data_IF_141666334147
#
_entry.id   IF_141666334147
#
_cell.length_a   1.000
_cell.length_b   1.000
_cell.length_c   1.000
_cell.angle_alpha   90.00
_cell.angle_beta   90.00
_cell.angle_gamma   90.00
#
_symmetry.space_group_name_H-M   'P 1'
#
loop_
_entity.id
_entity.type
_entity.pdbx_description
1 polymer ?
#
# COMPACT_ATOMS: atom_id res chain seq x y z
N UNK A 1 16.96 21.44 7.93
CA UNK A 1 16.49 19.75 8.11
C UNK A 1 15.18 19.85 8.87
N UNK A 2 13.80 19.42 8.37
CA UNK A 2 12.74 19.32 9.51
C UNK A 2 13.28 18.63 10.69
N UNK A 3 12.48 19.20 12.14
CA UNK A 3 12.68 18.53 13.32
C UNK A 3 12.01 17.25 13.39
N UNK A 4 10.84 16.74 12.84
CA UNK A 4 10.73 15.47 13.32
C UNK A 4 11.59 14.72 12.72
N UNK A 5 12.10 14.85 11.19
CA UNK A 5 12.68 14.44 10.32
C UNK A 5 14.57 14.04 11.05
N UNK A 6 14.65 15.13 11.86
CA UNK A 6 15.93 15.05 12.57
C UNK A 6 15.94 14.17 13.51
N UNK A 7 14.51 14.03 14.61
CA UNK A 7 14.30 13.10 15.80
C UNK A 7 14.46 11.78 15.44
N UNK A 8 13.40 11.64 13.92
CA UNK A 8 13.24 10.15 13.56
C UNK A 8 14.96 9.77 13.59
N UNK A 9 15.76 10.25 12.51
CA UNK A 9 16.67 9.77 12.13
C UNK A 9 17.86 9.93 13.28
N UNK A 10 17.94 10.58 13.82
CA UNK A 10 18.88 10.49 15.15
C UNK A 10 18.71 9.08 16.26
N UNK A 11 17.46 9.06 16.09
CA UNK A 11 17.60 7.42 17.10
C UNK A 11 17.84 6.32 16.46
N UNK A 12 18.14 6.25 15.50
CA UNK A 12 19.04 5.01 14.06
C UNK A 12 20.61 5.00 15.57
N UNK A 13 21.04 6.26 16.02
CA UNK A 13 22.12 5.77 16.86
C UNK A 13 22.00 5.28 18.14
N UNK A 14 21.13 4.72 18.52
CA UNK A 14 20.90 3.91 19.56
C UNK A 14 21.33 2.40 19.33
N UNK A 15 21.21 2.06 17.55
CA UNK A 15 21.33 0.56 17.59
C UNK A 15 22.42 0.53 16.78
N UNK A 16 23.15 -1.25 17.08
CA UNK A 16 24.48 -1.57 17.17
C UNK A 16 24.59 -2.30 15.74
N UNK A 17 25.17 -3.32 15.39
CA UNK A 17 25.37 -4.15 14.38
C UNK A 17 24.91 -5.45 14.69
N UNK A 18 24.84 -5.79 16.10
CA UNK A 18 23.86 -7.04 16.52
C UNK A 18 21.94 -6.78 16.22
N UNK A 19 21.63 -5.71 16.43
CA UNK A 19 20.45 -5.08 16.53
C UNK A 19 20.02 -5.25 14.97
N UNK A 20 20.82 -4.74 14.39
CA UNK A 20 21.24 -4.95 13.01
C UNK A 20 20.72 -6.17 12.33
N UNK A 21 21.40 -7.12 12.78
CA UNK A 21 21.43 -8.67 12.35
C UNK A 21 20.36 -9.39 12.94
N UNK A 22 20.12 -9.47 14.28
CA UNK A 22 18.90 -9.50 14.39
C UNK A 22 17.47 -8.92 14.18
N UNK A 23 17.34 -8.14 13.63
CA UNK A 23 16.59 -7.82 12.67
C UNK A 23 16.17 -8.38 11.67
N UNK A 24 17.33 -8.04 10.89
CA UNK A 24 17.40 -8.69 9.58
C UNK A 24 16.95 -10.63 9.79
N UNK A 25 17.44 -11.02 10.53
CA UNK A 25 16.34 -12.37 11.13
C UNK A 25 15.55 -12.75 11.24
N UNK A 26 14.91 -11.48 12.35
CA UNK A 26 13.63 -11.70 12.48
C UNK A 26 12.63 -11.61 10.44
N UNK A 27 13.31 -10.19 10.01
CA UNK A 27 12.35 -9.80 8.59
C UNK A 27 12.77 -11.15 8.03
N UNK A 28 13.65 -12.01 7.74
CA UNK A 28 13.83 -13.32 7.14
C UNK A 28 12.92 -13.93 7.52
N UNK A 29 12.55 -14.76 9.14
CA UNK A 29 11.33 -15.55 9.50
C UNK A 29 10.19 -15.09 8.97
N UNK A 30 9.46 -13.44 9.17
CA UNK A 30 8.66 -13.01 8.69
C UNK A 30 8.15 -13.32 7.75
N UNK A 31 9.44 -13.10 6.59
CA UNK A 31 8.99 -13.25 5.06
C UNK A 31 8.42 -14.77 4.83
N UNK A 32 8.76 -15.59 5.02
CA UNK A 32 8.94 -17.14 5.05
C UNK A 32 7.65 -17.36 5.50
N UNK A 33 6.88 -16.62 6.44
CA UNK A 33 5.59 -17.20 7.00
C UNK A 33 4.25 -16.18 6.49
N UNK A 34 4.93 -14.92 6.01
CA UNK A 34 4.01 -14.26 4.90
C UNK A 34 3.62 -15.12 3.33
N UNK A 35 5.09 -15.38 2.98
CA UNK A 35 5.25 -16.34 1.94
C UNK A 35 4.69 -17.67 1.89
N UNK A 36 4.17 -18.26 2.53
CA UNK A 36 3.52 -19.37 3.18
C UNK A 36 2.22 -18.93 3.31
N UNK A 37 1.62 -17.81 3.78
CA UNK A 37 0.42 -17.29 4.11
C UNK A 37 -0.30 -16.68 2.46
N UNK A 38 0.28 -16.40 2.09
CA UNK A 38 0.08 -15.76 0.60
C UNK A 38 0.07 -16.58 -0.92
N UNK A 39 0.60 -18.17 -0.29
CA UNK A 39 0.55 -18.91 -1.59
C UNK A 39 -0.58 -19.41 -2.05
N UNK A 40 -1.81 -19.37 -1.26
CA UNK A 40 -3.62 -19.62 -1.39
C UNK A 40 -3.68 -18.54 -2.63
N UNK A 41 -2.97 -17.58 -2.67
CA UNK A 41 -3.53 -15.95 -3.22
C UNK A 41 -2.34 -15.66 -4.46
N UNK A 42 -3.62 -14.64 -5.46
CA UNK A 42 -2.57 -14.45 -6.49
C UNK A 42 -2.24 -12.54 -6.48
N UNK A 43 -2.92 -12.17 -5.04
CA UNK A 43 -2.60 -10.75 -4.82
C UNK A 43 -3.48 -10.60 -4.09
N UNK A 44 -3.11 -9.56 -2.88
CA UNK A 44 -3.44 -8.61 -1.47
C UNK A 44 -4.16 -7.29 -2.30
N UNK A 45 -5.82 -7.12 -2.18
CA UNK A 45 -6.31 -5.81 -1.77
C UNK A 45 -6.30 -5.40 -0.68
N UNK A 46 -5.55 -3.96 -0.21
CA UNK A 46 -5.55 -3.65 1.00
C UNK A 46 -5.97 -1.97 0.80
N UNK A 47 -6.80 -1.45 1.56
CA UNK A 47 -6.98 0.31 1.75
C UNK A 47 -5.07 0.39 1.43
N UNK A 48 -5.41 1.92 0.24
CA UNK A 48 -3.84 2.47 0.52
C UNK A 48 -3.91 3.25 1.36
N UNK A 49 -4.11 3.80 2.32
CA UNK A 49 -4.07 4.26 3.57
C UNK A 49 -5.38 4.15 4.19
N UNK A 50 -5.36 3.58 5.89
CA UNK A 50 -6.01 3.61 6.76
C UNK A 50 -7.17 4.58 6.94
N UNK A 51 -6.50 5.77 7.03
CA UNK A 51 -7.09 7.29 7.27
C UNK A 51 -6.54 8.21 6.79
N UNK A 52 -7.19 9.23 6.75
CA UNK A 52 -6.63 10.72 5.83
C UNK A 52 -6.97 11.77 7.20
N UNK A 53 -5.41 12.02 7.18
CA UNK A 53 -5.49 13.00 8.78
C UNK A 53 -5.21 14.35 7.83
N UNK A 54 -5.76 15.77 8.85
CA UNK A 54 -5.93 16.88 8.57
C UNK A 54 -4.74 17.33 8.93
N UNK A 55 -4.09 18.83 8.34
CA UNK A 55 -2.74 19.59 8.29
C UNK A 55 -2.44 19.39 10.06
N UNK A 56 -3.33 19.48 11.03
CA UNK A 56 -4.00 20.24 12.18
C UNK A 56 -3.59 18.40 12.81
N UNK A 57 -4.12 17.51 12.70
CA UNK A 57 -3.56 16.22 13.23
C UNK A 57 -1.92 15.95 12.72
N UNK A 58 -1.65 16.02 12.05
CA UNK A 58 -0.46 16.25 11.96
C UNK A 58 0.59 17.34 12.54
N UNK A 59 0.29 18.60 12.75
CA UNK A 59 0.73 19.38 13.84
C UNK A 59 0.98 19.20 15.09
N UNK A 60 -0.32 18.25 15.31
CA UNK A 60 -0.40 17.48 16.88
C UNK A 60 0.30 16.69 16.94
N UNK A 61 0.47 15.38 15.97
CA UNK A 61 1.02 13.98 16.49
C UNK A 61 1.70 13.59 15.22
N UNK A 62 2.58 14.25 14.82
CA UNK A 62 3.55 13.88 13.48
C UNK A 62 3.95 12.63 13.02
N UNK A 63 4.31 12.07 14.50
CA UNK A 63 5.04 11.28 14.21
C UNK A 63 3.97 9.54 14.36
N UNK A 64 2.89 9.80 15.21
CA UNK A 64 1.75 8.72 15.34
C UNK A 64 0.86 8.41 13.97
N UNK A 65 0.24 9.79 13.61
CA UNK A 65 -0.47 9.66 12.52
C UNK A 65 0.44 9.52 11.30
N UNK A 66 1.62 10.08 10.84
CA UNK A 66 2.55 9.05 9.55
C UNK A 66 2.81 7.67 10.01
N UNK A 67 3.07 7.03 11.14
CA UNK A 67 2.92 5.43 10.98
C UNK A 67 1.86 5.15 10.85
N UNK A 68 0.91 5.67 11.43
CA UNK A 68 -0.31 5.14 10.96
C UNK A 68 -0.81 5.13 9.16
N UNK A 69 -0.43 5.50 8.77
CA UNK A 69 -0.06 6.00 7.33
C UNK A 69 0.13 5.02 6.96
N UNK A 70 1.68 4.31 7.00
CA UNK A 70 2.38 3.13 6.82
C UNK A 70 1.65 1.75 7.11
N UNK A 71 1.00 2.16 7.65
CA UNK A 71 -0.05 0.14 8.12
C UNK A 71 -0.12 -0.56 7.01
N UNK A 72 -0.34 -0.07 6.27
CA UNK A 72 -0.76 -1.09 5.07
C UNK A 72 0.40 -0.94 3.69
N UNK A 73 1.76 -0.65 3.52
CA UNK A 73 2.35 0.16 3.02
C UNK A 73 3.81 -0.54 3.36
N UNK A 74 4.37 -0.28 4.40
CA UNK A 74 5.64 -0.14 4.77
C UNK A 74 6.31 -1.65 4.22
N UNK A 75 5.65 -3.04 4.26
CA UNK A 75 6.36 -4.41 4.53
C UNK A 75 6.56 -4.64 2.49
N UNK A 76 5.61 -4.13 2.17
CA UNK A 76 6.34 -4.34 0.53
C UNK A 76 7.46 -4.59 0.16
N UNK A 77 7.91 -3.35 0.86
CA UNK A 77 9.45 -3.16 0.09
C UNK A 77 10.32 -4.20 0.58
N UNK A 78 10.12 -4.71 2.30
CA UNK A 78 10.65 -5.31 2.72
C UNK A 78 10.80 -7.22 2.05
N UNK A 79 9.88 -6.97 1.66
CA UNK A 79 9.47 -8.49 0.69
C UNK A 79 9.88 -9.00 -0.39
N UNK A 80 10.52 -7.28 -0.99
CA UNK A 80 10.94 -7.46 -2.76
C UNK A 80 9.27 -7.76 -3.39
N UNK A 81 8.33 -7.28 -2.79
CA UNK A 81 6.84 -7.55 -4.06
C UNK A 81 6.58 -6.06 -4.59
N UNK A 82 5.62 -6.27 -5.50
CA UNK A 82 5.17 -5.30 -6.35
C UNK A 82 3.85 -4.86 -5.67
N UNK A 83 3.28 -3.70 -6.09
CA UNK A 83 2.36 -2.98 -5.41
C UNK A 83 1.66 -1.55 -6.33
N UNK A 84 0.30 -1.98 -6.82
CA UNK A 84 -0.25 -1.24 -7.70
C UNK A 84 -1.57 -0.03 -6.88
N UNK A 85 -1.49 0.78 -6.69
CA UNK A 85 -2.66 2.15 -6.13
C UNK A 85 -3.82 2.19 -7.33
N UNK A 86 -4.57 2.22 -6.95
CA UNK A 86 -5.87 2.59 -7.87
C UNK A 86 -7.01 3.42 -6.97
N UNK A 87 -7.84 4.10 -7.68
CA UNK A 87 -8.90 4.78 -6.70
C UNK A 87 -10.16 3.88 -6.36
N UNK A 88 -10.78 3.98 -5.38
CA UNK A 88 -11.79 3.20 -4.90
C UNK A 88 -13.01 4.27 -4.95
N UNK A 89 -13.19 5.15 -5.27
CA UNK A 89 -14.23 6.26 -5.14
C UNK A 89 -13.69 7.48 -4.40
N UNK A 90 -15.08 7.62 -3.48
CA UNK A 90 -14.96 9.11 -2.30
C UNK A 90 -16.12 8.59 -1.35
N UNK A 91 -15.01 9.00 -0.06
CA UNK A 91 -16.29 8.83 1.35
C UNK A 91 -17.33 9.74 1.28
N UNK A 92 -18.36 9.79 2.06
CA UNK A 92 -19.45 10.27 2.66
C UNK A 92 -18.89 12.25 2.60
N UNK A 93 -17.83 12.18 3.02
CA UNK A 93 -17.32 13.96 3.21
C UNK A 93 -16.55 14.46 2.12
N UNK A 94 -16.48 13.78 0.86
CA UNK A 94 -15.83 14.06 -0.45
C UNK A 94 -14.72 13.84 -0.66
N UNK A 95 -13.78 13.15 0.38
CA UNK A 95 -12.59 13.06 0.52
C UNK A 95 -12.27 11.76 -0.59
N UNK A 96 -11.15 11.42 -1.28
CA UNK A 96 -10.97 10.55 -2.34
C UNK A 96 -10.96 8.94 -1.45
N UNK A 97 -11.20 8.06 -1.95
CA UNK A 97 -10.54 6.66 -1.18
C UNK A 97 -9.76 6.07 -2.07
N UNK A 98 -8.73 5.04 -1.64
CA UNK A 98 -7.96 4.13 -2.66
C UNK A 98 -7.45 2.82 -2.06
N UNK A 99 -7.38 1.99 -3.08
CA UNK A 99 -6.84 1.01 -2.61
C UNK A 99 -5.67 0.66 -3.30
N UNK A 100 -4.89 -0.73 -2.58
CA UNK A 100 -3.82 -0.93 -2.97
C UNK A 100 -3.46 -2.30 -4.00
N UNK A 101 -3.44 -3.08 -4.69
CA UNK A 101 -3.31 -4.19 -5.36
C UNK A 101 -1.97 -4.94 -5.02
N UNK A 102 -1.48 -5.60 -4.24
CA UNK A 102 -0.04 -6.40 -3.66
C UNK A 102 -0.33 -7.56 -4.41
N UNK A 103 0.91 -7.99 -4.82
CA UNK A 103 1.43 -9.39 -5.52
C UNK A 103 2.83 -9.77 -5.32
N UNK A 104 3.31 -10.67 -5.33
CA UNK A 104 4.68 -11.09 -5.24
C UNK A 104 5.88 -10.26 -6.93
N UNK A 105 7.37 -10.69 -6.46
CA UNK A 105 7.94 -10.16 -7.46
C UNK A 105 7.55 -10.22 -8.50
N UNK A 106 7.95 -9.17 -9.26
CA UNK A 106 7.69 -9.17 -10.78
C UNK A 106 6.24 -9.56 -11.17
N UNK A 107 5.15 -9.39 -10.78
CA UNK A 107 3.50 -9.19 -10.74
C UNK A 107 3.12 -7.77 -11.61
N UNK A 108 3.56 -7.31 -12.12
CA UNK A 108 2.91 -5.58 -12.27
C UNK A 108 2.13 -6.06 -13.65
N UNK A 109 2.31 -6.93 -14.44
CA UNK A 109 1.32 -7.32 -15.45
C UNK A 109 0.13 -8.09 -15.37
N UNK A 110 -0.05 -8.63 -14.07
CA UNK A 110 -1.01 -9.06 -13.40
C UNK A 110 -1.46 -7.95 -12.68
N UNK A 111 -0.53 -7.12 -11.42
CA UNK A 111 -1.54 -6.23 -10.86
C UNK A 111 -2.30 -5.27 -11.80
N UNK A 112 -1.78 -4.52 -13.22
CA UNK A 112 -2.13 -4.11 -14.55
C UNK A 112 -3.20 -4.62 -14.96
N UNK A 113 -3.38 -5.84 -15.07
CA UNK A 113 -4.74 -6.43 -15.17
C UNK A 113 -6.10 -6.22 -14.19
N UNK A 114 -5.62 -6.53 -13.01
CA UNK A 114 -6.84 -6.49 -11.97
C UNK A 114 -6.77 -5.51 -11.96
N UNK A 115 -6.29 -4.09 -11.84
CA UNK A 115 -6.49 -2.80 -11.85
C UNK A 115 -7.43 -1.95 -12.99
N UNK A 116 -7.19 -2.89 -14.12
CA UNK A 116 -8.15 -2.55 -15.47
C UNK A 116 -9.52 -3.13 -15.27
N UNK A 117 -9.57 -3.88 -14.59
CA UNK A 117 -10.92 -4.15 -14.37
C UNK A 117 -11.67 -3.56 -13.16
N UNK A 118 -11.13 -4.23 -12.21
CA UNK A 118 -11.18 -2.45 -11.02
C UNK A 118 -11.99 -0.98 -11.58
N UNK A 119 -10.85 -0.64 -12.97
CA UNK A 119 -11.28 0.81 -13.04
C UNK A 119 -12.35 0.84 -14.27
N UNK A 120 -12.67 -0.49 -15.10
CA UNK A 120 -13.33 -0.43 -15.67
C UNK A 120 -15.47 -0.70 -15.56
N UNK A 121 -15.29 -1.11 -14.13
CA UNK A 121 -15.97 -0.95 -13.64
C UNK A 121 -17.26 0.35 -13.38
N UNK A 122 -17.14 1.56 -13.50
CA UNK A 122 -17.92 2.53 -12.89
C UNK A 122 -16.97 3.99 -13.77
N UNK A 123 -17.26 5.01 -14.07
CA UNK A 123 -16.55 5.99 -14.52
C UNK A 123 -16.47 7.03 -13.51
N UNK A 124 -15.40 7.54 -13.48
CA UNK A 124 -14.49 8.44 -11.90
C UNK A 124 -14.07 9.66 -12.78
N UNK A 125 -14.02 10.20 -12.15
CA UNK A 125 -13.07 11.72 -12.33
C UNK A 125 -11.96 11.08 -12.65
N UNK A 126 -10.76 12.62 -13.48
CA UNK A 126 -9.48 12.31 -14.27
C UNK A 126 -8.42 12.82 -12.92
N UNK A 127 -8.66 12.32 -11.27
CA UNK A 127 -8.09 13.38 -10.50
C UNK A 127 -8.87 14.78 -9.91
N UNK A 128 -8.49 15.70 -10.01
CA UNK A 128 -9.32 16.90 -9.52
C UNK A 128 -9.71 17.04 -10.29
N UNK A 129 -9.70 16.93 -11.69
CA UNK A 129 -10.57 17.43 -13.39
C UNK A 129 -11.86 17.11 -13.28
N UNK A 130 -12.55 17.58 -14.27
CA UNK A 130 -13.97 17.03 -14.42
C UNK A 130 -14.09 16.26 -15.76
N UNK A 131 -12.83 16.11 -16.01
CA UNK A 131 -13.09 14.75 -17.16
C UNK A 131 -13.30 13.43 -16.60
N UNK A 132 -14.34 13.10 -17.06
CA UNK A 132 -14.80 11.38 -16.68
C UNK A 132 -13.76 9.72 -17.60
N UNK A 133 -13.50 9.18 -16.77
CA UNK A 133 -12.81 8.25 -17.38
C UNK A 133 -13.08 6.70 -16.80
N UNK A 134 -13.41 5.89 -18.22
CA UNK A 134 -13.67 4.36 -17.82
C UNK A 134 -12.64 3.54 -18.67
N UNK A 135 -12.27 2.70 -17.92
CA UNK A 135 -11.28 1.97 -18.40
C UNK A 135 -11.88 0.61 -19.58
N UNK A 136 -11.75 0.34 -21.16
CA UNK A 136 -12.18 -0.27 -21.65
C UNK A 136 -11.98 -1.73 -21.24
N UNK A 137 -12.92 -2.17 -20.72
CA UNK A 137 -13.11 -3.98 -20.64
C UNK A 137 -12.16 -4.79 -21.72
N UNK A 138 -11.04 -5.44 -20.94
CA UNK A 138 -10.37 -6.68 -21.93
C UNK A 138 -10.37 -7.67 -21.48
N UNK A 139 -10.58 -8.47 -22.78
CA UNK A 139 -10.55 -9.99 -22.02
C UNK A 139 -10.57 -10.57 -20.77
N UNK A 140 -11.43 -11.27 -20.01
CA UNK A 140 -11.40 -11.97 -18.76
C UNK A 140 -10.39 -12.53 -18.21
N UNK A 141 -9.69 -11.60 -17.06
CA UNK A 141 -8.39 -12.48 -16.57
C UNK A 141 -8.71 -14.12 -16.60
N UNK A 142 -7.88 -15.00 -16.29
CA UNK A 142 -8.08 -16.31 -15.75
C UNK A 142 -8.44 -16.04 -14.20
N UNK A 143 -8.98 -17.35 -13.94
CA UNK A 143 -9.54 -17.12 -11.93
C UNK A 143 -8.64 -16.77 -11.21
N UNK A 144 -8.52 -16.05 -10.50
CA UNK A 144 -7.70 -15.28 -10.02
C UNK A 144 -8.09 -14.87 -8.27
N UNK A 145 -7.67 -15.47 -7.43
CA UNK A 145 -7.76 -15.35 -6.22
C UNK A 145 -7.21 -14.59 -5.06
N UNK A 146 -7.97 -13.53 -4.83
CA UNK A 146 -7.47 -12.32 -4.17
C UNK A 146 -7.75 -12.64 -2.54
N UNK A 147 -6.91 -12.36 -1.53
CA UNK A 147 -7.31 -12.07 -0.59
C UNK A 147 -7.39 -10.09 -0.16
N UNK A 148 -8.51 -10.33 0.63
CA UNK A 148 -9.49 -8.86 0.90
C UNK A 148 -9.08 -8.72 2.60
N UNK A 149 -7.93 -7.31 2.55
CA UNK A 149 -7.28 -7.53 4.42
C UNK A 149 -7.77 -6.06 4.92
#
# INVERSE_FOLDING_TARGET
MDPTVRTIVLKARGFNAADLFAAEYRRQDLTRDIERAFGEFDAILVPTAPTFPTIEDLEREPIQENAILGTYTNFVNFLDWSALSVPAGFRADGLPFGITLISTMWQEPKLMALAREWLSTAPRPLGATKAEILEPVKDVINETTIAVV
#
